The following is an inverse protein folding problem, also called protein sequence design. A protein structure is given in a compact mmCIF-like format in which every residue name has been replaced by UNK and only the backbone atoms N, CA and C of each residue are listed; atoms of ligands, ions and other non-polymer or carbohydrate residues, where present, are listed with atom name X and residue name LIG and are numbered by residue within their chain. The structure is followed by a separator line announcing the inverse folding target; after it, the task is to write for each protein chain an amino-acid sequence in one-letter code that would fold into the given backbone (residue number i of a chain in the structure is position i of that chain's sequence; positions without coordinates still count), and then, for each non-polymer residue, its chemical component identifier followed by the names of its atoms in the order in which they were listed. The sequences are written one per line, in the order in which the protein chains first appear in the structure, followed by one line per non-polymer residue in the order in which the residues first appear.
data_IF_831423300967
#
_entry.id   IF_831423300967
#
_cell.length_a   1.000
_cell.length_b   1.000
_cell.length_c   1.000
_cell.angle_alpha   90.00
_cell.angle_beta   90.00
_cell.angle_gamma   90.00
#
_symmetry.space_group_name_H-M   'P 1'
#
loop_
_entity.id
_entity.type
_entity.pdbx_description
1 polymer ?
#
# COMPACT_ATOMS: atom_id res chain seq x y z
N UNK A 1 29.27 -10.82 -23.20
CA UNK A 1 29.97 -11.00 -21.97
C UNK A 1 28.51 -11.43 -21.22
N UNK A 2 29.05 -12.74 -20.69
CA UNK A 2 27.85 -13.54 -19.54
C UNK A 2 27.18 -12.96 -18.18
N UNK A 3 26.23 -12.02 -18.04
CA UNK A 3 26.02 -12.00 -17.02
C UNK A 3 25.26 -12.74 -16.50
N UNK A 4 25.65 -13.78 -15.77
CA UNK A 4 25.16 -14.92 -15.16
C UNK A 4 25.19 -14.76 -13.42
N UNK A 5 23.60 -14.14 -13.60
CA UNK A 5 23.37 -13.45 -12.17
C UNK A 5 23.50 -14.87 -11.04
N UNK A 6 24.55 -14.62 -9.95
CA UNK A 6 24.77 -16.05 -8.97
C UNK A 6 23.65 -15.91 -7.84
N UNK A 7 23.44 -17.18 -7.17
CA UNK A 7 22.20 -17.42 -6.22
C UNK A 7 22.71 -16.24 -5.00
N UNK A 8 24.13 -16.50 -4.61
CA UNK A 8 24.60 -16.29 -3.37
C UNK A 8 24.27 -14.36 -2.95
N UNK A 9 23.56 -13.69 -3.62
CA UNK A 9 23.37 -12.67 -3.63
C UNK A 9 21.97 -12.15 -2.86
N UNK A 10 21.05 -13.25 -3.43
CA UNK A 10 19.64 -13.53 -2.60
C UNK A 10 19.58 -13.82 -1.04
N UNK A 11 21.41 -14.69 -1.04
CA UNK A 11 21.22 -14.97 0.57
C UNK A 11 21.53 -13.72 1.47
N UNK A 12 22.41 -12.71 0.91
CA UNK A 12 23.30 -11.50 1.35
C UNK A 12 21.62 -10.88 1.76
N UNK A 13 20.69 -10.59 1.14
CA UNK A 13 19.60 -9.71 1.47
C UNK A 13 18.62 -10.35 2.26
N UNK A 14 18.38 -11.56 2.58
CA UNK A 14 17.65 -12.11 3.45
C UNK A 14 18.52 -12.28 5.07
N UNK A 15 19.43 -11.66 5.02
CA UNK A 15 20.40 -11.70 6.40
C UNK A 15 20.02 -10.54 6.72
N UNK A 16 20.57 -9.78 6.12
CA UNK A 16 20.64 -7.96 6.20
C UNK A 16 19.28 -7.89 6.69
N UNK A 17 17.83 -8.26 6.57
CA UNK A 17 16.45 -8.55 6.76
C UNK A 17 16.02 -9.11 8.07
N UNK A 18 17.10 -9.96 8.27
CA UNK A 18 16.82 -10.37 9.98
C UNK A 18 17.65 -9.78 10.61
N UNK A 19 18.58 -8.49 10.29
CA UNK A 19 19.61 -8.13 11.26
C UNK A 19 18.49 -6.84 11.46
N UNK A 20 17.56 -6.41 11.01
CA UNK A 20 17.05 -5.21 10.97
C UNK A 20 16.24 -5.19 11.97
N UNK A 21 15.56 -6.64 12.21
CA UNK A 21 14.40 -6.47 13.55
C UNK A 21 14.91 -7.20 14.63
N UNK A 22 15.53 -6.00 15.41
CA UNK A 22 15.88 -5.59 16.66
C UNK A 22 14.81 -5.33 17.64
N UNK A 23 14.24 -5.88 18.45
CA UNK A 23 12.88 -5.88 19.32
C UNK A 23 11.50 -5.98 18.48
N UNK A 24 10.62 -7.35 19.05
CA UNK A 24 9.44 -7.20 18.86
C UNK A 24 9.00 -7.78 17.33
N UNK A 25 9.15 -8.79 16.75
CA UNK A 25 9.19 -9.67 15.86
C UNK A 25 8.88 -11.33 16.03
N UNK A 26 8.26 -11.56 16.00
CA UNK A 26 7.97 -13.36 15.85
C UNK A 26 8.82 -13.78 14.83
N UNK A 27 9.38 -14.97 15.17
CA UNK A 27 10.24 -15.04 14.22
C UNK A 27 9.59 -15.95 13.23
N UNK A 28 8.66 -16.36 12.89
CA UNK A 28 8.01 -18.20 11.73
C UNK A 28 7.21 -17.77 10.62
N UNK A 29 7.32 -16.29 10.00
CA UNK A 29 6.78 -16.34 8.85
C UNK A 29 7.30 -14.97 7.75
N UNK A 30 9.10 -15.17 8.22
CA UNK A 30 9.36 -14.74 6.92
C UNK A 30 9.76 -15.52 6.04
N UNK A 31 9.10 -16.70 5.67
CA UNK A 31 10.12 -17.30 4.27
C UNK A 31 8.76 -17.51 3.48
N UNK A 32 7.43 -17.49 3.47
CA UNK A 32 6.55 -17.53 2.46
C UNK A 32 6.33 -16.75 1.41
N UNK A 33 7.07 -15.67 1.65
CA UNK A 33 7.12 -14.36 0.56
C UNK A 33 8.25 -14.13 -0.53
N UNK A 34 9.12 -15.11 -0.62
CA UNK A 34 10.56 -14.86 -1.80
C UNK A 34 10.71 -15.68 -2.37
N UNK A 35 9.42 -16.28 -2.40
CA UNK A 35 9.61 -17.02 -4.07
C UNK A 35 8.35 -17.45 -4.67
N UNK A 36 7.85 -16.41 -5.04
CA UNK A 36 7.14 -16.21 -5.93
C UNK A 36 7.31 -14.92 -6.98
N UNK A 37 8.23 -14.56 -7.91
CA UNK A 37 8.13 -14.77 -9.10
C UNK A 37 9.41 -14.96 -10.20
N UNK A 38 9.47 -15.57 -11.22
CA UNK A 38 9.92 -15.20 -12.49
C UNK A 38 10.49 -16.12 -13.81
N UNK A 39 9.48 -16.68 -14.19
CA UNK A 39 9.69 -16.59 -15.51
C UNK A 39 8.52 -16.42 -16.61
N UNK A 40 8.26 -15.47 -17.52
CA UNK A 40 7.89 -14.74 -18.50
C UNK A 40 8.04 -15.89 -19.85
N UNK A 41 6.76 -15.58 -20.56
CA UNK A 41 7.31 -15.76 -21.81
C UNK A 41 6.57 -16.96 -22.55
N UNK A 42 5.47 -17.30 -23.64
CA UNK A 42 5.76 -17.84 -24.85
C UNK A 42 4.05 -18.80 -24.96
N UNK A 43 3.58 -18.72 -26.02
CA UNK A 43 2.30 -19.88 -26.19
C UNK A 43 3.39 -20.69 -27.46
N UNK A 44 2.51 -22.04 -27.26
CA UNK A 44 1.62 -22.50 -27.79
C UNK A 44 1.48 -24.04 -27.69
N UNK A 45 0.11 -24.51 -27.22
CA UNK A 45 -0.39 -26.20 -27.65
C UNK A 45 0.13 -27.40 -27.18
N UNK A 46 -0.65 -28.43 -27.15
CA UNK A 46 -0.41 -29.63 -27.16
C UNK A 46 0.18 -30.47 -25.81
N UNK A 47 -0.74 -30.88 -25.14
CA UNK A 47 -1.27 -32.08 -24.53
C UNK A 47 -0.40 -33.36 -24.38
N UNK A 48 -0.21 -34.08 -22.95
CA UNK A 48 0.24 -34.93 -22.44
C UNK A 48 1.90 -35.28 -22.47
N UNK A 49 2.32 -35.65 -21.59
CA UNK A 49 1.99 -36.87 -20.58
C UNK A 49 2.80 -36.76 -19.32
N UNK A 50 2.72 -37.89 -18.48
CA UNK A 50 3.79 -38.36 -17.06
C UNK A 50 5.10 -38.46 -17.19
N UNK A 51 5.73 -37.42 -16.34
CA UNK A 51 7.37 -37.77 -16.34
C UNK A 51 7.20 -37.67 -14.83
N UNK A 52 6.89 -38.63 -13.69
CA UNK A 52 7.23 -38.28 -12.45
C UNK A 52 8.82 -38.17 -12.01
N UNK A 53 9.14 -37.27 -11.67
CA UNK A 53 10.35 -37.67 -10.72
C UNK A 53 10.19 -36.34 -9.23
N UNK A 54 9.53 -36.79 -8.11
CA UNK A 54 9.86 -36.71 -6.70
C UNK A 54 9.21 -35.40 -6.85
N UNK A 55 8.08 -34.85 -6.27
CA UNK A 55 8.01 -34.39 -4.81
C UNK A 55 8.83 -35.08 -3.48
N UNK A 56 9.40 -34.15 -2.67
CA UNK A 56 9.62 -34.31 -1.02
C UNK A 56 8.62 -33.71 -0.58
N UNK A 57 7.85 -34.44 0.74
CA UNK A 57 6.86 -34.03 1.22
C UNK A 57 7.65 -33.06 2.27
N UNK A 58 7.07 -32.25 2.34
CA UNK A 58 7.19 -31.00 3.33
C UNK A 58 7.66 -31.18 4.79
N UNK A 59 8.85 -31.36 5.01
CA UNK A 59 9.21 -32.13 6.08
C UNK A 59 9.41 -30.62 7.19
N UNK A 60 7.96 -30.44 8.31
CA UNK A 60 8.18 -29.30 9.34
C UNK A 60 9.35 -28.72 9.96
N UNK A 61 9.76 -27.72 9.61
CA UNK A 61 11.04 -27.34 10.29
C UNK A 61 11.03 -27.65 11.66
N UNK A 62 12.10 -27.71 12.10
CA UNK A 62 12.43 -28.32 13.95
C UNK A 62 11.52 -27.11 14.57
N UNK A 63 12.19 -25.74 13.96
CA UNK A 63 11.36 -24.50 14.73
C UNK A 63 9.54 -24.06 14.95
N UNK A 64 9.25 -25.04 13.44
CA UNK A 64 7.31 -24.75 13.13
C UNK A 64 7.24 -25.77 14.46
N UNK A 65 7.91 -27.08 14.54
CA UNK A 65 7.92 -28.16 15.39
C UNK A 65 7.47 -27.08 17.30
N UNK A 66 8.48 -26.35 17.48
CA UNK A 66 8.84 -26.06 18.87
C UNK A 66 8.37 -25.07 18.73
N UNK A 67 7.46 -24.11 18.21
CA UNK A 67 6.06 -22.87 18.38
C UNK A 67 4.97 -24.07 18.84
N UNK A 68 5.19 -24.99 17.22
CA UNK A 68 3.64 -25.88 18.07
C UNK A 68 3.32 -26.93 18.95
N UNK A 69 4.56 -26.77 19.66
CA UNK A 69 4.72 -28.15 21.21
C UNK A 69 4.69 -26.85 22.30
N UNK A 70 4.94 -25.27 21.95
CA UNK A 70 4.80 -24.66 22.91
C UNK A 70 3.22 -24.22 22.83
N UNK A 71 2.72 -23.75 21.66
CA UNK A 71 0.88 -23.65 21.77
C UNK A 71 0.78 -24.75 22.42
N UNK A 72 0.67 -26.09 22.09
CA UNK A 72 0.11 -27.20 22.84
C UNK A 72 0.26 -27.05 24.29
N UNK A 73 1.21 -26.45 25.10
CA UNK A 73 1.72 -26.76 26.07
C UNK A 73 0.86 -25.49 26.72
N UNK A 74 1.10 -24.35 26.23
CA UNK A 74 -0.10 -23.33 26.50
C UNK A 74 -1.85 -23.65 26.42
N UNK A 75 -2.16 -24.30 25.45
CA UNK A 75 -3.78 -25.47 25.45
C UNK A 75 -4.15 -26.09 26.77
N UNK A 76 -2.89 -26.92 26.88
CA UNK A 76 -3.30 -27.78 28.02
C UNK A 76 -3.02 -27.07 29.36
N UNK A 77 -2.55 -26.28 29.72
CA UNK A 77 -2.39 -25.32 30.67
C UNK A 77 -3.63 -24.61 31.27
N UNK A 78 -3.51 -24.18 30.02
CA UNK A 78 -5.68 -23.68 30.19
C UNK A 78 -6.84 -24.35 30.15
N UNK A 79 -6.59 -25.48 29.42
CA UNK A 79 -8.10 -26.39 29.69
C UNK A 79 -8.52 -26.99 31.30
N UNK A 80 -9.81 -26.31 31.66
CA UNK A 80 -10.29 -26.62 32.91
C UNK A 80 -10.47 -27.70 32.78
N UNK A 81 -10.68 -28.70 31.83
CA UNK A 81 -11.93 -30.07 31.94
C UNK A 81 -10.85 -30.50 32.17
N UNK A 82 -9.33 -30.74 32.07
CA UNK A 82 -8.48 -31.68 32.62
C UNK A 82 -8.11 -31.82 33.50
N UNK A 83 -8.30 -33.08 34.28
CA UNK A 83 -7.42 -33.39 35.94
C UNK A 83 -6.18 -33.19 36.15
N UNK A 84 -5.52 -32.56 36.85
CA UNK A 84 -4.02 -32.16 37.03
C UNK A 84 -2.85 -33.43 37.25
N UNK A 85 -3.70 -34.41 37.35
CA UNK A 85 -2.51 -35.66 37.25
C UNK A 85 -2.40 -35.82 35.30
N UNK A 86 -3.66 -35.77 34.93
CA UNK A 86 -3.42 -36.04 33.07
C UNK A 86 -2.60 -34.59 32.42
N UNK A 87 -3.32 -33.44 32.79
CA UNK A 87 -2.03 -32.47 32.92
C UNK A 87 -0.52 -32.72 33.05
N UNK A 88 0.19 -32.79 34.46
CA UNK A 88 1.26 -33.29 34.39
C UNK A 88 1.93 -34.27 33.27
N UNK A 89 1.32 -35.77 33.20
CA UNK A 89 1.50 -36.27 32.04
C UNK A 89 1.96 -35.88 30.70
N UNK A 90 0.71 -35.02 29.98
CA UNK A 90 0.92 -34.37 29.12
C UNK A 90 2.18 -33.35 28.88
N UNK A 91 2.06 -32.40 30.19
CA UNK A 91 3.49 -31.46 29.91
C UNK A 91 4.46 -32.13 29.75
N UNK A 92 4.87 -33.81 30.82
CA UNK A 92 6.16 -34.08 30.97
C UNK A 92 6.40 -34.50 29.30
N UNK A 93 5.35 -35.15 28.83
CA UNK A 93 5.49 -35.46 27.10
C UNK A 93 6.46 -34.67 26.37
N UNK A 94 5.07 -33.55 26.85
CA UNK A 94 5.68 -32.13 25.82
C UNK A 94 6.95 -31.79 25.82
N UNK A 95 7.59 -31.31 27.19
CA UNK A 95 8.58 -30.92 27.53
C UNK A 95 9.95 -31.97 27.04
N UNK A 96 9.46 -33.51 27.07
CA UNK A 96 10.77 -34.49 26.37
C UNK A 96 10.43 -33.71 24.71
N UNK A 97 9.93 -33.87 24.29
CA UNK A 97 9.65 -33.22 22.76
C UNK A 97 10.41 -31.80 22.56
N UNK A 98 10.52 -30.92 23.73
CA UNK A 98 11.03 -29.88 23.67
C UNK A 98 12.39 -29.89 23.61
N UNK A 99 13.26 -30.66 24.67
CA UNK A 99 14.20 -30.84 24.35
C UNK A 99 14.94 -31.78 23.69
N UNK A 100 14.23 -32.24 22.76
CA UNK A 100 14.77 -32.94 21.68
C UNK A 100 15.04 -31.97 20.42
N UNK A 101 13.81 -30.89 20.34
CA UNK A 101 13.74 -30.05 19.55
C UNK A 101 15.10 -29.02 19.80
N UNK A 102 15.34 -28.72 21.21
CA UNK A 102 16.53 -27.57 21.43
C UNK A 102 17.84 -28.11 21.28
N UNK A 103 18.16 -29.56 21.56
CA UNK A 103 19.28 -30.04 20.22
C UNK A 103 19.91 -29.30 19.20
N UNK A 104 18.14 -29.81 18.31
CA UNK A 104 18.77 -29.33 17.10
C UNK A 104 18.17 -27.93 16.63
N UNK A 105 17.86 -26.78 17.33
CA UNK A 105 17.90 -25.75 16.80
C UNK A 105 19.02 -25.27 17.44
N UNK A 106 19.20 -25.34 18.67
CA UNK A 106 21.67 -25.43 18.86
C UNK A 106 22.13 -25.66 18.02
N UNK A 107 22.17 -26.57 17.08
CA UNK A 107 23.33 -27.13 16.05
C UNK A 107 22.67 -25.60 14.83
N UNK A 108 21.23 -25.42 14.70
CA UNK A 108 21.29 -24.43 13.93
C UNK A 108 21.93 -22.99 13.86
N UNK A 109 21.96 -22.59 15.51
CA UNK A 109 22.59 -21.35 16.24
C UNK A 109 23.92 -21.41 15.98
N UNK A 110 24.47 -22.92 16.40
CA UNK A 110 26.14 -23.24 15.98
C UNK A 110 26.26 -22.94 14.41
N UNK A 111 25.87 -23.40 13.35
CA UNK A 111 25.86 -23.62 12.52
C UNK A 111 26.01 -21.84 11.63
N UNK A 112 24.72 -21.04 12.40
CA UNK A 112 24.98 -19.55 11.32
C UNK A 112 26.16 -19.07 12.34
N UNK A 113 26.62 -19.67 13.66
CA UNK A 113 27.96 -18.54 14.42
C UNK A 113 29.46 -18.80 13.47
N UNK A 114 29.24 -20.50 12.89
CA UNK A 114 30.23 -20.29 11.84
C UNK A 114 29.88 -19.50 10.51
N UNK A 115 28.87 -19.39 9.91
CA UNK A 115 28.77 -18.87 9.02
C UNK A 115 29.22 -17.56 9.49
N UNK A 116 29.11 -17.05 10.31
CA UNK A 116 29.11 -15.30 10.99
C UNK A 116 30.11 -15.04 10.54
N UNK A 117 31.57 -15.90 11.79
CA UNK A 117 32.83 -15.89 11.20
C UNK A 117 33.29 -16.01 9.94
N UNK A 118 32.73 -16.86 9.29
CA UNK A 118 33.85 -17.71 7.68
C UNK A 118 33.05 -16.23 7.02
N UNK A 119 32.16 -15.44 7.31
CA UNK A 119 32.14 -14.32 6.14
C UNK A 119 32.45 -12.67 6.82
N UNK A 120 33.65 -12.85 7.94
CA UNK A 120 33.97 -11.59 8.48
C UNK A 120 33.39 -10.76 8.69
N UNK A 121 31.86 -11.02 8.94
CA UNK A 121 31.09 -9.97 9.79
C UNK A 121 31.46 -9.10 10.78
N UNK A 122 31.18 -7.80 10.88
CA UNK A 122 31.52 -6.48 11.75
C UNK A 122 31.34 -7.73 13.22
N UNK A 123 31.47 -7.27 14.17
CA UNK A 123 31.67 -7.94 15.67
C UNK A 123 30.42 -7.20 16.25
N UNK A 124 29.78 -6.24 15.82
CA UNK A 124 28.50 -6.23 16.64
C UNK A 124 27.42 -7.14 15.95
N UNK A 125 27.50 -7.49 14.92
CA UNK A 125 26.64 -8.91 14.07
C UNK A 125 27.06 -10.22 15.35
N UNK A 126 28.28 -10.57 15.74
CA UNK A 126 28.31 -11.84 16.24
C UNK A 126 27.81 -11.11 17.51
N UNK A 127 27.39 -10.10 18.35
CA UNK A 127 27.20 -9.96 19.22
C UNK A 127 25.88 -9.70 19.83
N UNK A 128 25.11 -9.23 18.85
CA UNK A 128 23.55 -9.42 18.43
C UNK A 128 23.11 -10.89 18.34
N UNK A 129 24.04 -12.39 17.48
CA UNK A 129 23.53 -13.29 17.66
C UNK A 129 24.20 -14.15 18.99
N UNK A 130 25.32 -13.61 19.76
CA UNK A 130 25.12 -14.08 21.11
C UNK A 130 24.13 -13.83 21.89
N UNK A 131 23.81 -12.31 21.77
CA UNK A 131 22.53 -11.96 22.86
C UNK A 131 21.31 -12.88 22.76
N UNK A 132 20.76 -12.98 21.23
CA UNK A 132 19.73 -13.36 21.03
C UNK A 132 19.92 -15.32 21.58
N UNK A 133 21.06 -15.66 21.13
CA UNK A 133 20.93 -17.27 21.57
C UNK A 133 20.75 -17.44 23.27
N UNK A 134 21.67 -16.62 23.98
CA UNK A 134 21.44 -16.59 25.38
C UNK A 134 20.29 -16.25 25.52
N UNK A 135 19.30 -15.36 24.92
CA UNK A 135 17.66 -14.64 25.50
C UNK A 135 16.93 -16.11 25.22
N UNK A 136 17.28 -17.14 23.99
CA UNK A 136 16.67 -18.14 24.08
C UNK A 136 17.34 -19.10 25.24
N UNK A 137 18.34 -19.18 25.34
CA UNK A 137 18.29 -20.26 26.42
C UNK A 137 17.95 -20.18 27.79
N UNK A 138 18.05 -18.35 28.14
CA UNK A 138 17.39 -18.20 29.41
C UNK A 138 15.78 -18.57 29.76
N UNK A 139 15.16 -17.99 28.35
CA UNK A 139 13.69 -18.47 28.21
C UNK A 139 13.81 -19.73 28.43
N UNK A 140 14.38 -20.60 27.26
CA UNK A 140 13.79 -22.00 27.69
C UNK A 140 14.31 -22.88 29.34
N UNK A 141 14.96 -22.40 30.09
CA UNK A 141 15.37 -22.66 31.27
C UNK A 141 14.63 -22.66 32.11
N UNK A 142 13.78 -21.01 31.62
CA UNK A 142 12.68 -20.57 33.03
C UNK A 142 11.04 -21.13 32.45
N UNK A 143 11.10 -21.70 31.47
CA UNK A 143 9.73 -22.23 31.08
C UNK A 143 10.25 -23.91 31.39
N UNK A 144 11.48 -24.48 31.30
CA UNK A 144 11.64 -25.94 31.54
C UNK A 144 11.69 -26.10 33.76
N UNK A 145 12.10 -25.19 34.62
CA UNK A 145 11.84 -24.76 35.67
C UNK A 145 10.43 -24.64 36.34
N UNK A 146 9.46 -23.87 35.34
CA UNK A 146 7.84 -23.78 35.98
C UNK A 146 7.41 -25.64 35.29
N UNK A 147 8.05 -26.23 33.96
CA UNK A 147 7.05 -27.18 34.18
C UNK A 147 7.77 -28.68 35.29
N UNK A 148 8.89 -28.53 35.60
CA UNK A 148 9.79 -29.30 36.78
C UNK A 148 8.76 -29.00 37.82
N UNK A 149 8.41 -27.61 38.17
CA UNK A 149 7.65 -27.60 39.23
C UNK A 149 6.09 -28.20 39.58
N UNK A 150 5.50 -27.64 38.23
CA UNK A 150 4.52 -28.76 38.19
C UNK A 150 4.29 -29.84 37.89
N UNK A 151 5.20 -30.47 37.54
CA UNK A 151 5.53 -32.33 37.64
C UNK A 151 5.93 -32.72 39.51
N UNK A 152 6.73 -31.97 40.24
CA UNK A 152 6.80 -32.07 41.37
C UNK A 152 6.36 -31.62 42.28
N UNK A 153 4.95 -31.24 42.12
CA UNK A 153 3.97 -30.43 42.97
C UNK A 153 3.36 -31.76 43.73
N UNK A 154 3.10 -31.68 44.86
CA UNK A 154 2.58 -32.91 45.87
C UNK A 154 1.10 -32.33 45.42
N UNK A 155 0.40 -31.17 45.86
CA UNK A 155 -1.05 -31.08 46.58
C UNK A 155 -1.11 -30.26 44.89
N UNK A 156 -2.84 -30.64 44.94
CA UNK A 156 -3.65 -29.36 43.64
C UNK A 156 -3.36 -28.04 43.83
N UNK A 157 -3.33 -27.80 45.24
CA UNK A 157 -3.03 -26.48 45.58
C UNK A 157 -1.70 -25.93 44.77
N UNK A 158 -0.52 -26.88 45.25
CA UNK A 158 0.81 -26.49 44.68
C UNK A 158 0.79 -27.08 43.15
N UNK A 159 0.40 -27.36 42.20
CA UNK A 159 0.09 -27.52 40.80
C UNK A 159 -0.49 -26.74 40.25
N UNK A 160 -1.88 -26.12 40.87
CA UNK A 160 -2.51 -24.91 40.27
C UNK A 160 -1.25 -23.39 40.40
N UNK A 161 -0.85 -23.21 41.60
CA UNK A 161 0.08 -22.12 41.76
C UNK A 161 1.24 -22.20 40.78
N UNK A 162 1.86 -23.26 40.22
CA UNK A 162 2.67 -23.69 39.41
C UNK A 162 2.55 -23.41 37.89
N UNK A 163 0.98 -24.29 37.78
CA UNK A 163 0.35 -23.71 36.41
C UNK A 163 0.27 -22.42 36.15
N UNK A 164 -0.36 -21.43 37.27
CA UNK A 164 -0.62 -20.18 37.23
C UNK A 164 0.72 -19.06 36.87
N UNK A 165 2.06 -19.61 37.30
CA UNK A 165 3.45 -19.17 37.17
C UNK A 165 3.81 -19.45 35.86
N UNK A 166 3.47 -20.67 35.56
CA UNK A 166 4.04 -21.17 34.05
C UNK A 166 3.23 -20.26 32.93
N UNK A 167 2.05 -20.27 33.59
CA UNK A 167 1.01 -19.17 32.46
C UNK A 167 1.61 -17.93 31.91
N UNK A 168 1.75 -17.30 33.73
CA UNK A 168 1.96 -16.13 33.42
C UNK A 168 3.82 -15.84 32.60
N UNK A 169 4.41 -16.81 32.87
CA UNK A 169 5.41 -16.45 32.32
C UNK A 169 5.40 -16.86 30.67
N UNK A 170 4.61 -17.66 30.27
CA UNK A 170 4.23 -17.87 28.70
C UNK A 170 3.54 -16.40 27.80
N UNK A 171 2.81 -15.91 28.98
CA UNK A 171 1.65 -14.77 28.39
C UNK A 171 3.02 -13.48 27.99
N UNK A 172 3.85 -13.29 28.84
CA UNK A 172 5.17 -12.46 29.46
C UNK A 172 6.19 -12.89 28.15
N UNK A 173 6.40 -14.06 27.41
CA UNK A 173 7.15 -14.73 26.76
C UNK A 173 6.56 -14.81 24.92
N UNK A 174 5.21 -14.73 24.83
CA UNK A 174 4.17 -14.11 23.69
C UNK A 174 4.66 -13.41 23.49
N UNK A 175 5.04 -13.38 21.64
CA UNK A 175 5.41 -12.46 20.52
C UNK A 175 4.46 -12.02 20.87
N UNK A 176 4.23 -10.17 20.65
CA UNK A 176 3.04 -9.49 20.39
C UNK A 176 2.42 -9.78 19.46
N UNK A 177 1.25 -10.22 19.27
CA UNK A 177 -0.10 -10.25 17.99
C UNK A 177 0.03 -9.40 17.31
N UNK A 178 0.68 -9.47 15.70
CA UNK A 178 0.83 -8.59 14.88
C UNK A 178 -0.22 -7.49 14.39
N UNK A 179 -1.66 -8.31 14.83
CA UNK A 179 -3.10 -7.51 15.15
C UNK A 179 -3.52 -7.41 16.59
N UNK A 180 -3.27 -6.44 16.56
CA UNK A 180 -4.09 -6.03 17.52
C UNK A 180 -5.94 -5.57 16.99
N UNK A 181 -6.65 -6.16 17.83
CA UNK A 181 -7.67 -6.50 18.12
C UNK A 181 -8.45 -4.98 17.34
N UNK A 182 -9.11 -4.93 15.65
CA UNK A 182 -9.33 -3.86 15.46
C UNK A 182 -10.73 -3.08 17.04
N UNK A 183 -10.50 -2.12 17.41
CA UNK A 183 -11.97 -1.57 18.34
C UNK A 183 -12.13 -0.62 17.31
N UNK A 184 -13.86 -1.43 17.35
CA UNK A 184 -14.86 -0.87 16.37
C UNK A 184 -14.96 0.52 16.85
N UNK A 185 -14.69 0.96 18.03
CA UNK A 185 -14.94 2.15 18.42
C UNK A 185 -13.88 3.18 17.89
N UNK A 186 -12.63 2.86 17.88
CA UNK A 186 -11.42 3.19 17.70
C UNK A 186 -10.60 2.94 16.27
N UNK A 187 -11.24 3.17 15.56
CA UNK A 187 -10.62 2.76 13.97
C UNK A 187 -9.63 3.98 13.60
N UNK A 188 -8.53 3.17 13.02
CA UNK A 188 -7.49 4.42 12.74
C UNK A 188 -7.58 5.20 11.67
N UNK A 189 -8.89 4.81 11.14
CA UNK A 189 -9.82 6.44 9.98
C UNK A 189 -11.02 5.63 10.81
N UNK A 190 -11.47 6.94 11.39
CA UNK A 190 -13.20 7.33 11.96
C UNK A 190 -13.52 8.20 10.31
N UNK A 191 -14.23 8.23 9.66
CA UNK A 191 -15.46 8.75 8.76
C UNK A 191 -15.61 9.82 9.62
N UNK A 192 -15.74 11.10 9.73
CA UNK A 192 -15.76 12.20 10.52
C UNK A 192 -17.41 12.26 10.60
N UNK A 193 -18.13 12.08 11.83
CA UNK A 193 -19.54 12.26 12.31
C UNK A 193 -20.01 13.52 11.39
N UNK A 194 -21.15 13.25 10.38
CA UNK A 194 -21.54 14.47 9.63
C UNK A 194 -22.28 15.08 10.77
N UNK A 195 -22.21 15.92 11.04
CA UNK A 195 -23.04 16.95 11.61
C UNK A 195 -24.14 17.49 10.83
N UNK A 196 -25.12 16.81 11.58
CA UNK A 196 -26.30 17.08 10.78
C UNK A 196 -26.30 18.61 10.69
N UNK A 197 -26.24 19.27 9.68
CA UNK A 197 -26.74 20.69 9.44
C UNK A 197 -28.06 20.92 9.84
N UNK A 198 -27.73 22.22 10.56
CA UNK A 198 -29.17 22.47 11.47
C UNK A 198 -30.22 22.83 10.31
N UNK A 199 -30.99 22.12 10.62
CA UNK A 199 -32.32 22.10 9.59
C UNK A 199 -32.64 23.82 8.96
N UNK A 200 -32.16 24.27 7.80
CA UNK A 200 -32.81 25.39 7.57
C UNK A 200 -34.03 25.83 7.18
N UNK A 201 -34.25 26.45 8.32
CA UNK A 201 -35.99 26.57 7.99
C UNK A 201 -36.77 27.33 6.44
N UNK A 202 -37.20 26.64 6.02
CA UNK A 202 -38.23 26.63 4.96
C UNK A 202 -38.63 27.98 4.96
N UNK A 203 -38.34 29.37 4.53
CA UNK A 203 -39.23 30.41 3.97
C UNK A 203 -40.17 30.10 2.96
N UNK A 204 -41.07 30.29 2.94
CA UNK A 204 -42.70 29.97 2.81
C UNK A 204 -42.00 30.43 1.32
N UNK A 205 -41.91 29.56 -0.14
CA UNK A 205 -42.80 30.48 -0.77
C UNK A 205 -44.45 30.16 -1.34
N UNK A 206 -44.93 31.71 -1.01
CA UNK A 206 -46.18 31.81 -1.22
C UNK A 206 -46.40 31.53 -2.90
N UNK A 207 -47.93 30.77 -2.75
CA UNK A 207 -48.73 30.61 -3.92
C UNK A 207 -48.95 31.09 -5.31
N UNK A 208 -49.02 30.35 -6.01
CA UNK A 208 -49.00 30.80 -7.69
C UNK A 208 -50.13 31.87 -8.44
N UNK A 209 -49.53 33.10 -8.66
CA UNK A 209 -50.58 33.99 -9.18
C UNK A 209 -50.35 33.50 -11.00
N UNK A 210 -51.57 32.93 -10.93
CA UNK A 210 -52.48 33.65 -12.07
C UNK A 210 -51.97 33.64 -13.61
N UNK A 211 -52.53 32.77 -14.54
CA UNK A 211 -52.14 32.59 -16.08
C UNK A 211 -52.75 33.80 -17.37
N UNK A 212 -52.03 35.25 -17.21
CA UNK A 212 -52.63 36.28 -17.68
C UNK A 212 -51.06 37.31 -17.85
N UNK A 213 -49.87 36.90 -17.28
CA UNK A 213 -48.80 37.05 -17.77
C UNK A 213 -48.08 36.62 -18.73
N UNK A 214 -48.56 36.11 -19.61
CA UNK A 214 -48.01 35.08 -20.59
C UNK A 214 -47.90 35.92 -22.07
N UNK A 215 -48.36 37.32 -21.98
CA UNK A 215 -48.49 37.88 -23.29
C UNK A 215 -47.46 38.92 -22.72
N UNK A 216 -46.31 39.26 -22.36
CA UNK A 216 -45.97 40.92 -22.70
C UNK A 216 -44.27 40.97 -22.74
N UNK A 217 -43.39 39.80 -22.16
CA UNK A 217 -42.04 39.74 -22.39
C UNK A 217 -41.57 38.80 -23.65
N UNK A 218 -41.96 39.04 -25.28
CA UNK A 218 -41.07 38.18 -25.89
C UNK A 218 -39.94 39.33 -26.02
N UNK A 219 -38.84 39.55 -25.00
CA UNK A 219 -37.43 40.28 -25.42
C UNK A 219 -36.30 39.44 -24.35
N UNK A 220 -35.87 39.38 -25.42
CA UNK A 220 -34.41 38.52 -25.25
C UNK A 220 -33.34 39.20 -24.36
N UNK A 221 -33.11 38.73 -23.25
CA UNK A 221 -32.18 39.33 -22.27
C UNK A 221 -31.69 38.74 -20.72
N UNK A 222 -30.76 38.70 -20.47
CA UNK A 222 -29.90 37.99 -18.64
C UNK A 222 -30.42 38.73 -18.09
N UNK A 223 -31.55 38.32 -17.15
CA UNK A 223 -31.29 39.19 -15.77
C UNK A 223 -30.72 37.58 -14.28
N UNK A 224 -29.75 37.72 -14.31
CA UNK A 224 -29.17 37.16 -12.98
C UNK A 224 -29.09 38.41 -11.90
N UNK A 225 -30.06 37.65 -10.83
CA UNK A 225 -29.96 39.01 -9.13
C UNK A 225 -28.36 38.98 -9.01
N UNK A 226 -28.61 40.51 -8.53
CA UNK A 226 -27.08 41.14 -8.09
C UNK A 226 -27.09 40.23 -7.05
N UNK A 227 -25.50 40.02 -6.95
CA UNK A 227 -24.70 39.37 -5.48
C UNK A 227 -23.97 40.79 -4.72
N UNK A 228 -24.59 40.62 -3.32
CA UNK A 228 -23.92 41.67 -2.57
C UNK A 228 -22.62 41.01 -2.25
N UNK A 229 -21.53 42.07 -1.95
CA UNK A 229 -20.48 41.73 -1.36
C UNK A 229 -19.99 42.84 -0.23
N UNK A 230 -19.58 42.13 0.51
CA UNK A 230 -18.97 43.32 1.70
C UNK A 230 -17.35 43.54 1.56
N UNK A 231 -16.99 44.31 0.67
CA UNK A 231 -15.40 44.83 1.20
C UNK A 231 -14.92 46.34 1.73
N UNK A 232 -13.84 46.02 2.53
CA UNK A 232 -12.96 47.00 2.98
C UNK A 232 -12.12 47.79 2.19
N UNK A 233 -12.20 47.10 1.02
CA UNK A 233 -11.04 47.73 -0.10
C UNK A 233 -11.48 47.54 -1.72
N UNK A 234 -9.93 48.46 -2.54
CA UNK A 234 -10.97 48.42 -3.82
C UNK A 234 -11.17 47.14 -4.50
N UNK A 235 -12.30 47.34 -5.47
CA UNK A 235 -12.98 46.10 -6.01
C UNK A 235 -12.39 45.90 -7.73
N UNK A 236 -11.52 46.75 -7.84
CA UNK A 236 -10.59 46.60 -9.38
C UNK A 236 -10.30 45.47 -9.50
N UNK A 237 -10.90 44.87 -10.69
CA UNK A 237 -10.45 43.23 -10.97
C UNK A 237 -11.49 42.33 -10.34
N UNK A 238 -12.18 42.72 -9.26
CA UNK A 238 -13.71 41.61 -9.37
C UNK A 238 -14.55 41.52 -10.16
N UNK A 239 -14.44 42.73 -11.21
CA UNK A 239 -15.78 41.84 -12.06
C UNK A 239 -15.21 42.40 -13.60
N UNK A 240 -13.77 41.50 -13.65
CA UNK A 240 -13.00 41.09 -14.95
C UNK A 240 -13.86 40.08 -15.53
N UNK A 241 -15.25 40.11 -16.36
CA UNK A 241 -15.41 39.41 -16.97
C UNK A 241 -15.31 37.94 -16.83
N UNK A 242 -16.12 36.88 -16.36
CA UNK A 242 -16.36 35.84 -16.40
C UNK A 242 -16.86 36.09 -17.60
N UNK A 243 -16.34 35.30 -19.32
CA UNK A 243 -16.76 34.95 -20.06
C UNK A 243 -17.20 33.60 -20.02
N UNK A 244 -18.63 33.35 -20.31
CA UNK A 244 -18.59 31.61 -20.25
C UNK A 244 -17.95 31.05 -21.57
N UNK A 245 -16.90 30.38 -21.23
CA UNK A 245 -16.14 29.78 -21.83
C UNK A 245 -16.42 28.48 -21.57
N UNK A 246 -16.87 27.00 -22.12
CA UNK A 246 -16.05 25.96 -21.50
C UNK A 246 -14.60 25.81 -21.77
N UNK A 247 -14.68 24.68 -21.05
CA UNK A 247 -13.02 24.73 -20.57
C UNK A 247 -12.23 24.46 -21.94
N UNK A 248 -11.64 25.53 -22.24
CA UNK A 248 -10.98 25.14 -23.29
C UNK A 248 -9.63 26.62 -23.38
N UNK A 249 -8.70 25.84 -22.34
CA UNK A 249 -7.63 26.53 -22.30
C UNK A 249 -6.09 26.89 -22.74
N UNK A 250 -6.81 26.16 -24.22
CA UNK A 250 -5.83 25.33 -25.28
C UNK A 250 -4.73 26.55 -25.62
N UNK A 251 -4.63 27.98 -25.56
CA UNK A 251 -4.03 29.31 -26.02
C UNK A 251 -3.28 30.02 -25.02
N UNK A 252 -3.49 29.26 -24.01
CA UNK A 252 -2.06 30.47 -22.31
C UNK A 252 -1.35 30.33 -23.12
N UNK A 253 -0.21 31.34 -22.58
CA UNK A 253 0.89 30.79 -22.61
C UNK A 253 1.61 30.35 -21.47
N UNK A 254 2.82 29.82 -21.44
CA UNK A 254 2.99 28.90 -20.13
C UNK A 254 3.46 30.13 -18.96
N UNK A 255 3.35 29.75 -17.97
CA UNK A 255 4.36 30.68 -17.00
C UNK A 255 5.24 30.25 -16.00
N UNK A 256 5.75 31.36 -15.50
CA UNK A 256 7.03 31.16 -14.64
C UNK A 256 6.69 29.44 -13.55
N UNK A 257 5.55 29.56 -13.33
CA UNK A 257 4.96 28.62 -12.00
C UNK A 257 5.03 27.05 -13.09
N UNK A 258 4.67 27.57 -14.19
CA UNK A 258 4.41 25.90 -15.41
C UNK A 258 6.38 25.47 -15.04
N UNK A 259 6.71 26.14 -15.10
CA UNK A 259 8.39 25.81 -15.12
C UNK A 259 9.17 25.20 -13.43
N UNK A 260 8.51 26.15 -12.38
CA UNK A 260 9.41 25.79 -11.03
C UNK A 260 9.35 25.26 -10.70
N UNK A 261 9.73 24.52 -9.70
CA UNK A 261 9.69 23.55 -8.25
C UNK A 261 8.70 24.48 -7.38
N UNK A 262 8.01 23.53 -7.21
CA UNK A 262 7.06 23.29 -5.57
C UNK A 262 7.25 22.43 -4.88
N UNK A 263 6.44 22.36 -3.25
CA UNK A 263 6.53 21.55 -2.28
C UNK A 263 6.71 19.89 -2.84
N UNK A 264 5.76 19.60 -3.91
CA UNK A 264 5.88 18.48 -4.25
C UNK A 264 6.93 17.76 -5.66
N UNK A 265 7.23 18.97 -6.16
CA UNK A 265 7.94 18.35 -7.61
C UNK A 265 9.63 19.49 -7.10
N UNK A 266 10.45 18.80 -7.25
CA UNK A 266 11.80 18.94 -6.79
C UNK A 266 12.87 18.69 -7.73
N UNK A 267 13.85 18.94 -8.13
CA UNK A 267 14.36 18.91 -9.76
C UNK A 267 16.11 18.45 -8.52
N UNK A 268 15.53 17.33 -8.05
CA UNK A 268 16.70 16.51 -7.20
C UNK A 268 18.19 15.61 -8.33
N UNK A 269 19.26 15.62 -7.77
CA UNK A 269 20.41 14.93 -8.85
C UNK A 269 19.17 14.20 -9.59
N UNK A 270 18.67 13.12 -8.90
CA UNK A 270 18.31 12.11 -9.46
C UNK A 270 16.96 11.88 -10.90
N UNK A 271 16.44 13.23 -10.65
CA UNK A 271 15.25 13.90 -11.70
C UNK A 271 16.17 14.14 -12.96
N UNK A 272 17.06 15.11 -12.86
CA UNK A 272 17.93 15.55 -13.81
C UNK A 272 19.11 14.36 -14.20
N UNK A 273 19.71 13.09 -13.49
CA UNK A 273 20.02 12.54 -14.36
C UNK A 273 19.12 11.88 -15.67
N UNK A 274 17.87 11.62 -14.76
CA UNK A 274 17.19 10.41 -15.59
C UNK A 274 16.46 11.52 -17.02
N UNK A 275 16.33 12.72 -16.70
CA UNK A 275 15.97 13.39 -17.78
C UNK A 275 17.28 13.44 -18.98
N UNK A 276 18.51 14.01 -18.43
CA UNK A 276 19.37 13.80 -19.42
C UNK A 276 19.69 12.41 -20.37
N UNK A 277 19.32 11.34 -19.43
CA UNK A 277 19.11 10.13 -19.81
C UNK A 277 17.93 10.57 -20.73
N UNK A 278 17.01 10.53 -20.63
CA UNK A 278 15.75 10.27 -21.92
C UNK A 278 16.13 11.42 -22.65
N UNK A 279 16.94 11.96 -23.25
CA UNK A 279 16.99 12.91 -23.91
C UNK A 279 16.24 14.62 -24.63
N UNK A 280 15.55 14.81 -22.75
CA UNK A 280 14.37 16.04 -22.67
C UNK A 280 13.26 15.73 -24.11
N UNK A 281 13.01 14.44 -24.42
CA UNK A 281 12.17 14.42 -24.90
C UNK A 281 10.87 13.96 -24.20
N UNK A 282 9.48 14.80 -24.34
CA UNK A 282 8.24 14.65 -23.59
C UNK A 282 7.80 13.33 -23.58
N UNK A 283 7.92 13.00 -25.03
CA UNK A 283 7.23 11.51 -25.16
C UNK A 283 8.17 10.38 -24.44
N UNK A 284 9.66 10.55 -24.44
CA UNK A 284 10.31 9.29 -23.93
C UNK A 284 10.07 9.55 -21.94
N UNK A 285 9.93 10.86 -21.84
CA UNK A 285 9.56 10.96 -20.41
C UNK A 285 8.59 10.15 -20.21
N UNK A 286 7.23 11.15 -20.75
CA UNK A 286 5.93 9.92 -20.38
C UNK A 286 6.00 8.44 -20.79
N UNK A 287 6.78 7.85 -21.48
CA UNK A 287 6.95 6.28 -21.52
C UNK A 287 7.76 5.92 -20.47
N UNK A 288 8.19 6.47 -20.18
CA UNK A 288 9.56 6.02 -18.59
C UNK A 288 8.27 5.67 -17.78
N UNK A 289 7.60 7.04 -17.18
CA UNK A 289 6.75 7.14 -16.48
C UNK A 289 5.56 5.96 -16.45
N UNK A 290 5.03 5.66 -17.67
CA UNK A 290 3.97 4.90 -18.08
C UNK A 290 4.46 3.63 -17.98
N UNK A 291 5.34 3.10 -18.43
CA UNK A 291 6.37 1.37 -18.61
C UNK A 291 7.00 0.98 -17.71
N UNK A 292 7.36 1.95 -16.57
CA UNK A 292 8.07 1.21 -15.14
C UNK A 292 7.54 1.69 -13.52
N UNK A 293 6.41 2.97 -14.04
CA UNK A 293 5.60 2.71 -12.93
C UNK A 293 4.17 1.95 -12.45
N UNK A 294 3.91 2.29 -11.48
CA UNK A 294 2.74 1.15 -11.18
C UNK A 294 1.90 2.01 -9.98
N UNK A 295 0.62 2.07 -10.78
CA UNK A 295 -0.66 2.79 -10.42
C UNK A 295 -1.11 1.85 -8.56
N UNK A 296 -1.39 2.78 -7.79
CA UNK A 296 -1.76 2.51 -6.44
C UNK A 296 -2.49 3.36 -6.30
N UNK A 297 -3.59 2.83 -5.89
CA UNK A 297 -5.13 3.30 -5.35
C UNK A 297 -4.44 3.88 -4.15
N UNK A 298 -5.08 5.37 -3.73
CA UNK A 298 -5.21 6.02 -2.48
C UNK A 298 -5.51 8.02 -2.88
N UNK A 299 -6.34 7.84 -2.47
CA UNK A 299 -6.56 9.48 -2.01
C UNK A 299 -5.85 10.78 -1.75
N UNK A 300 -5.78 11.66 -2.99
CA UNK A 300 -4.33 12.82 -2.43
C UNK A 300 -3.03 12.77 -2.60
N UNK A 301 -2.19 13.75 -2.54
CA UNK A 301 -0.82 13.70 -2.75
C UNK A 301 -0.05 12.79 -1.51
N UNK A 302 0.36 12.43 -1.34
CA UNK A 302 1.25 11.24 -0.39
C UNK A 302 2.73 11.49 -0.42
N UNK A 303 3.23 11.19 -1.73
CA UNK A 303 4.79 10.92 -1.82
C UNK A 303 4.88 11.42 -2.51
N UNK A 304 4.83 12.69 -3.39
CA UNK A 304 5.55 13.57 -3.91
C UNK A 304 6.03 12.88 -5.69
N UNK A 305 6.56 13.62 -5.94
CA UNK A 305 7.32 13.35 -7.35
C UNK A 305 8.95 12.49 -7.03
N UNK A 306 9.81 12.94 -5.93
CA UNK A 306 10.87 12.30 -5.28
C UNK A 306 10.42 10.68 -4.49
N UNK A 307 9.57 10.54 -3.73
CA UNK A 307 9.31 9.22 -2.97
C UNK A 307 8.46 8.18 -4.09
N UNK A 308 8.08 8.93 -5.18
CA UNK A 308 7.39 8.43 -6.14
C UNK A 308 8.42 7.77 -7.32
N UNK A 309 9.57 8.62 -7.93
CA UNK A 309 10.57 8.38 -8.35
C UNK A 309 11.28 7.21 -8.00
N UNK A 310 11.43 7.28 -6.33
CA UNK A 310 12.24 5.93 -5.79
C UNK A 310 11.43 4.37 -5.33
N UNK A 311 9.95 4.59 -5.38
CA UNK A 311 9.34 3.36 -5.22
C UNK A 311 9.29 3.28 -6.86
N UNK A 312 9.03 3.70 -8.00
CA UNK A 312 8.38 3.27 -8.95
C UNK A 312 6.78 3.12 -8.85
N UNK A 313 6.08 3.78 -7.75
CA UNK A 313 4.99 3.56 -7.79
C UNK A 313 3.98 4.28 -6.71
N UNK A 314 2.97 4.99 -7.31
CA UNK A 314 1.87 5.90 -6.40
C UNK A 314 0.76 6.00 -7.37
N UNK A 315 -0.52 6.89 -6.90
CA UNK A 315 -1.50 6.94 -7.61
C UNK A 315 -1.54 8.39 -8.49
N UNK A 316 -2.67 8.89 -8.79
CA UNK A 316 -2.94 9.70 -9.60
C UNK A 316 -1.76 10.69 -10.04
N UNK A 317 -2.16 11.47 -8.64
CA UNK A 317 -1.29 12.90 -8.17
C UNK A 317 0.07 12.67 -8.02
N UNK A 318 0.40 11.28 -7.37
CA UNK A 318 1.95 11.63 -7.15
C UNK A 318 2.98 10.83 -8.67
N UNK A 319 2.17 10.03 -9.27
CA UNK A 319 2.99 9.41 -10.76
C UNK A 319 2.39 10.94 -11.33
N UNK A 320 1.71 11.70 -11.55
CA UNK A 320 1.25 13.67 -12.50
C UNK A 320 2.53 14.62 -11.82
N UNK A 321 2.89 13.94 -10.16
CA UNK A 321 3.70 14.76 -9.84
C UNK A 321 5.15 14.53 -10.38
N UNK A 322 5.58 13.12 -9.96
CA UNK A 322 6.74 12.84 -11.19
C UNK A 322 7.14 13.12 -12.61
N UNK A 323 5.75 13.19 -13.33
CA UNK A 323 5.93 13.51 -14.98
C UNK A 323 5.94 15.01 -14.98
N UNK A 324 5.10 15.44 -14.15
CA UNK A 324 5.46 17.11 -13.91
C UNK A 324 6.80 17.09 -13.50
N UNK A 325 7.32 16.46 -12.93
CA UNK A 325 8.85 17.18 -12.37
C UNK A 325 10.07 16.59 -13.35
N UNK A 326 9.73 15.78 -14.41
CA UNK A 326 11.03 15.71 -15.19
C UNK A 326 10.47 16.37 -16.62
N UNK A 327 9.47 16.59 -16.81
CA UNK A 327 9.22 17.34 -18.04
C UNK A 327 9.65 19.30 -17.41
N UNK A 328 9.29 19.54 -16.45
CA UNK A 328 9.85 20.65 -15.99
C UNK A 328 11.52 21.09 -15.56
N UNK A 329 12.21 19.73 -14.83
CA UNK A 329 13.50 19.84 -15.39
C UNK A 329 14.37 19.53 -16.73
N UNK A 330 13.26 18.94 -17.67
CA UNK A 330 13.96 19.33 -18.95
C UNK A 330 12.95 20.27 -19.69
N UNK A 331 12.87 21.62 -18.86
CA UNK A 331 12.29 23.10 -19.30
C UNK A 331 11.26 22.77 -20.85
N UNK A 332 10.42 21.74 -20.28
CA UNK A 332 9.26 21.56 -20.77
C UNK A 332 8.09 22.03 -19.74
N UNK A 333 7.03 23.45 -19.92
CA UNK A 333 6.36 23.56 -18.84
C UNK A 333 5.08 22.55 -18.79
N UNK A 334 4.87 22.14 -17.68
CA UNK A 334 3.77 21.28 -17.04
C UNK A 334 2.56 21.22 -15.91
N UNK A 335 1.67 21.04 -16.06
CA UNK A 335 0.62 21.51 -14.56
C UNK A 335 0.02 20.34 -14.58
N UNK A 336 -0.70 20.28 -13.42
CA UNK A 336 -1.69 19.69 -12.94
C UNK A 336 -2.91 20.04 -13.49
N UNK A 337 -3.70 18.95 -14.13
CA UNK A 337 -5.38 19.12 -14.04
C UNK A 337 -6.21 17.79 -13.73
N UNK A 338 -7.08 18.46 -13.03
CA UNK A 338 -8.08 17.51 -11.94
C UNK A 338 -8.97 17.74 -12.45
N UNK A 339 -9.97 16.37 -12.19
CA UNK A 339 -11.59 16.41 -12.84
C UNK A 339 -12.11 14.97 -12.21
N UNK A 340 -13.20 15.11 -12.37
CA UNK A 340 -13.93 13.89 -12.86
C UNK A 340 -14.02 13.29 -14.28
N UNK A 341 -13.32 12.01 -14.15
CA UNK A 341 -13.14 11.13 -15.26
C UNK A 341 -14.71 10.19 -15.66
N UNK A 342 -14.81 9.50 -16.57
CA UNK A 342 -15.97 8.34 -16.71
C UNK A 342 -14.75 7.24 -17.10
N UNK A 343 -14.86 6.04 -16.82
CA UNK A 343 -14.84 4.95 -17.52
C UNK A 343 -14.88 3.90 -17.40
N UNK A 344 -15.13 3.13 -18.36
CA UNK A 344 -15.87 1.89 -18.47
C UNK A 344 -15.59 0.75 -17.60
N UNK A 345 -15.95 0.04 -16.90
CA UNK A 345 -15.60 -1.10 -15.99
C UNK A 345 -14.71 -1.69 -16.80
N UNK A 346 -14.75 -2.09 -17.54
CA UNK A 346 -13.76 -3.20 -18.39
C UNK A 346 -12.21 -2.63 -18.21
N UNK A 347 -12.20 -1.46 -18.75
CA UNK A 347 -10.95 -0.51 -18.44
C UNK A 347 -10.45 0.02 -16.92
N UNK A 348 -11.60 -0.22 -15.76
CA UNK A 348 -11.33 0.06 -14.70
C UNK A 348 -10.38 -1.18 -14.37
N UNK A 349 -11.25 -2.09 -14.48
CA UNK A 349 -11.14 -3.53 -14.06
C UNK A 349 -9.67 -3.57 -14.20
N UNK A 350 -9.43 -3.72 -15.41
CA UNK A 350 -8.04 -3.71 -16.20
C UNK A 350 -6.73 -3.24 -15.28
N UNK A 351 -7.12 -1.90 -15.25
CA UNK A 351 -6.45 -0.61 -14.53
C UNK A 351 -5.99 -0.85 -12.99
N UNK A 352 -6.48 -0.93 -12.11
CA UNK A 352 -6.37 -1.43 -11.11
C UNK A 352 -5.53 -3.23 -10.39
N UNK A 353 -5.02 -3.83 -11.57
CA UNK A 353 -4.50 -4.57 -11.22
C UNK A 353 -5.86 -5.91 -11.56
N UNK A 354 -6.69 -5.99 -12.51
CA UNK A 354 -6.97 -6.84 -13.48
C UNK A 354 -7.67 -7.80 -12.91
N UNK A 355 -8.59 -7.13 -11.72
CA UNK A 355 -10.05 -7.99 -11.12
C UNK A 355 -10.71 -8.39 -12.26
N UNK A 356 -11.87 -8.72 -12.09
CA UNK A 356 -13.17 -9.71 -12.67
C UNK A 356 -14.32 -9.41 -12.43
N UNK A 357 -14.66 -8.46 -11.57
CA UNK A 357 -15.93 -8.17 -10.70
C UNK A 357 -16.20 -6.19 -10.36
N UNK A 358 -16.86 -6.19 -11.26
CA UNK A 358 -16.63 -4.24 -11.02
C UNK A 358 -17.57 -4.38 -9.87
N UNK A 359 -17.96 -4.78 -8.85
CA UNK A 359 -18.10 -4.25 -7.71
C UNK A 359 -16.91 -4.02 -6.35
N UNK A 360 -16.16 -5.16 -6.96
CA UNK A 360 -14.43 -5.35 -6.59
C UNK A 360 -13.95 -4.20 -6.61
N UNK A 361 -14.14 -3.67 -7.95
CA UNK A 361 -13.21 -2.59 -8.50
C UNK A 361 -13.72 -1.34 -7.80
N UNK A 362 -14.72 -1.24 -7.72
CA UNK A 362 -15.30 0.13 -7.07
C UNK A 362 -15.32 0.33 -5.59
N UNK A 363 -15.13 -1.34 -4.81
CA UNK A 363 -14.64 -1.44 -3.29
C UNK A 363 -13.15 -0.77 -3.46
N UNK A 364 -12.35 -0.87 -4.10
CA UNK A 364 -10.83 -1.27 -4.01
C UNK A 364 -11.02 0.07 -4.13
N UNK A 365 -11.55 1.16 -5.15
CA UNK A 365 -11.39 2.58 -5.21
C UNK A 365 -12.06 3.43 -3.94
N UNK A 366 -13.27 2.79 -3.46
CA UNK A 366 -13.95 3.06 -2.28
C UNK A 366 -12.85 2.91 -1.04
N UNK A 367 -12.16 1.69 -0.81
CA UNK A 367 -11.49 1.26 0.47
C UNK A 367 -10.55 2.20 0.76
N UNK A 368 -9.45 2.45 -0.76
CA UNK A 368 -8.71 3.96 -0.86
C UNK A 368 -9.18 5.24 -0.85
N UNK A 369 -10.37 5.30 -0.63
CA UNK A 369 -10.82 6.66 -0.46
C UNK A 369 -10.82 7.73 -1.57
N UNK A 370 -10.99 7.17 -2.90
CA UNK A 370 -11.11 7.46 -3.88
C UNK A 370 -12.92 7.88 -4.26
N UNK A 371 -12.99 9.14 -4.30
CA UNK A 371 -14.46 9.69 -4.47
C UNK A 371 -14.81 9.19 -5.99
N UNK A 372 -16.23 8.56 -5.62
CA UNK A 372 -16.34 7.87 -7.37
C UNK A 372 -17.71 7.31 -6.95
N UNK A 373 -18.36 6.99 -7.94
CA UNK A 373 -19.43 6.32 -8.31
C UNK A 373 -19.94 5.46 -9.37
N UNK A 374 -20.42 4.65 -9.16
CA UNK A 374 -20.81 3.58 -10.35
C UNK A 374 -22.23 4.20 -11.16
N UNK A 375 -22.11 4.19 -12.71
CA UNK A 375 -23.37 4.14 -13.47
C UNK A 375 -23.65 3.38 -14.42
N UNK A 376 -25.05 3.63 -14.23
CA UNK A 376 -25.84 2.34 -14.82
C UNK A 376 -26.24 2.99 -16.08
N UNK A 377 -26.38 2.00 -17.30
CA UNK A 377 -26.64 2.25 -18.81
C UNK A 377 -27.51 0.86 -19.06
N UNK A 378 -28.88 1.27 -19.05
CA UNK A 378 -30.06 0.67 -19.61
C UNK A 378 -30.07 -0.77 -18.63
N UNK A 379 -29.99 -0.41 -17.36
CA UNK A 379 -30.21 -0.82 -16.37
C UNK A 379 -28.97 -2.15 -15.74
N UNK A 380 -27.93 -1.77 -16.93
CA UNK A 380 -26.53 -2.42 -16.31
C UNK A 380 -25.56 -1.55 -16.01
N UNK A 381 -24.64 -1.83 -15.04
CA UNK A 381 -23.41 -1.39 -14.67
C UNK A 381 -22.57 -1.44 -15.82
N UNK A 382 -22.27 0.14 -16.56
CA UNK A 382 -21.11 0.20 -17.37
C UNK A 382 -20.19 0.65 -17.33
N UNK A 383 -20.50 2.07 -16.37
CA UNK A 383 -19.13 2.77 -16.26
C UNK A 383 -18.93 3.20 -14.59
N UNK A 384 -18.01 3.80 -14.45
CA UNK A 384 -17.30 4.23 -13.06
C UNK A 384 -16.86 5.95 -13.63
N UNK A 385 -17.80 6.42 -12.71
CA UNK A 385 -17.10 8.28 -12.60
C UNK A 385 -16.22 8.56 -11.39
N UNK A 386 -15.00 9.05 -11.35
CA UNK A 386 -14.21 8.95 -9.59
C UNK A 386 -13.45 10.52 -9.97
N UNK A 387 -12.98 10.90 -9.11
CA UNK A 387 -11.96 11.97 -9.14
C UNK A 387 -10.61 11.58 -9.56
N UNK A 388 -10.13 12.34 -10.93
CA UNK A 388 -8.49 11.86 -11.10
C UNK A 388 -8.09 13.09 -11.27
N UNK A 389 -6.57 12.89 -11.41
CA UNK A 389 -5.43 13.94 -12.09
C UNK A 389 -4.63 13.57 -12.73
N UNK A 390 -4.10 14.39 -13.78
CA UNK A 390 -3.17 14.28 -14.59
C UNK A 390 -2.45 15.63 -15.30
N UNK A 391 -1.60 15.31 -15.94
CA UNK A 391 -0.77 16.45 -16.42
C UNK A 391 -1.23 17.51 -17.78
N UNK A 392 -0.97 18.37 -18.08
CA UNK A 392 -1.38 19.32 -18.72
C UNK A 392 0.59 19.54 -19.09
N UNK A 393 0.39 19.05 -20.62
CA UNK A 393 2.26 19.46 -20.77
C UNK A 393 1.90 20.67 -22.37
N UNK A 394 2.81 21.50 -22.15
CA UNK A 394 2.88 22.42 -23.40
C UNK A 394 4.06 22.41 -24.36
N UNK A 395 3.44 21.19 -25.19
CA UNK A 395 4.26 20.37 -26.13
C UNK A 395 3.72 20.56 -27.41
N UNK A 396 5.17 20.58 -28.83
CA UNK A 396 4.22 20.49 -29.99
C UNK A 396 3.67 18.86 -30.43
N UNK A 397 2.59 18.68 -30.16
CA UNK A 397 1.79 17.38 -30.69
C UNK A 397 1.34 17.58 -32.19
N UNK A 398 2.00 16.19 -32.78
CA UNK A 398 1.00 16.06 -34.52
C UNK A 398 -0.08 15.93 -34.02
N UNK A 399 -1.37 16.80 -34.49
CA UNK A 399 -2.77 15.95 -34.29
C UNK A 399 -2.78 14.53 -34.73
N UNK A 400 -3.27 13.29 -33.98
CA UNK A 400 -3.34 12.07 -34.36
C UNK A 400 -4.52 11.65 -35.44
N UNK A 401 -5.20 12.95 -36.18
CA UNK A 401 -6.18 12.98 -37.08
C UNK A 401 -5.98 13.51 -38.41
N UNK A 402 -5.01 12.69 -39.17
CA UNK A 402 -4.04 13.31 -40.35
C UNK A 402 -4.32 14.91 -40.78
N UNK A 403 -4.33 15.79 -39.29
CA UNK A 403 -4.27 17.18 -40.30
C UNK A 403 -2.80 17.63 -39.59
N UNK A 404 -1.97 17.96 -41.07
CA UNK A 404 -0.44 18.84 -41.11
C UNK A 404 -0.55 19.72 -40.04
N UNK A 405 0.27 19.26 -38.88
CA UNK A 405 0.61 20.68 -37.97
C UNK A 405 0.86 21.42 -38.20
N UNK A 406 0.38 22.71 -38.57
CA UNK A 406 0.22 24.12 -38.91
C UNK A 406 1.01 25.07 -37.51
N UNK A 407 0.70 24.96 -36.70
CA UNK A 407 0.73 25.57 -35.45
C UNK A 407 1.19 24.77 -34.27
N UNK A 408 2.29 25.62 -34.09
CA UNK A 408 2.23 26.14 -32.53
C UNK A 408 2.27 24.79 -31.21
N UNK A 409 2.95 25.04 -29.84
CA UNK A 409 3.04 24.23 -28.73
C UNK A 409 1.82 24.45 -28.39
N UNK A 410 1.22 23.48 -27.99
CA UNK A 410 -0.29 24.14 -27.16
C UNK A 410 -0.65 22.89 -25.19
N UNK A 411 -1.39 23.44 -24.47
CA UNK A 411 -1.35 22.70 -23.65
C UNK A 411 -2.11 21.06 -24.14
N UNK A 412 -0.99 19.88 -23.91
CA UNK A 412 -1.84 18.55 -23.97
C UNK A 412 -1.97 17.84 -22.85
N UNK A 413 -3.17 17.35 -22.77
CA UNK A 413 -3.18 16.31 -21.90
C UNK A 413 -2.55 14.73 -21.80
N UNK A 414 -2.06 14.92 -20.66
CA UNK A 414 -0.83 13.46 -20.86
C UNK A 414 -1.98 12.67 -19.42
N UNK A 415 -1.50 11.25 -19.92
CA UNK A 415 -2.27 10.53 -18.30
C UNK A 415 -0.98 9.46 -18.10
N UNK A 416 -0.29 9.43 -17.33
CA UNK A 416 0.76 8.44 -17.33
C UNK A 416 0.43 7.03 -16.85
#
# INVERSE_FOLDING_TARGET
MDFRYKPVIRLISIISLFFFCWTFGGIFEVVAFATTDSKQSGKNSQQSTIGSQSTQPKQQKSEEKFQKSIDEIESILVDTAIDTNTKKNKLKTKRSEIEGLDTAIKRQFSDTERFLKEKGLPPEILERHYKFVKHYEDNLKELNDNLVAIDKSRTKSEADAAISRAKAYLEKVKAPSKHKKLDPNRLPFTTPEIKTFEKIEKQSIDEPKTRDSLKKNAVIGNESSPILIASAGSLDGLLAQAQDEPPTTRNTPPTEADLAETLEIKFTPEVQAKVAELGNSPVALYEYVRNHFTYEPYYGSLKGSQQTLLEMAGNDIDLASVLIGLMRAANIPARYSCGEIELSLDRLMNWIGGVTDPNTAAQILATAGVPGKLLTESGKLKYAQFSHCWVEAYVDMFPSMGSVNKQGKYWTPIDP
#
